data_IF_905737401581
#
_entry.id   IF_905737401581
#
_cell.length_a   1.000
_cell.length_b   1.000
_cell.length_c   1.000
_cell.angle_alpha   90.00
_cell.angle_beta   90.00
_cell.angle_gamma   90.00
#
_symmetry.space_group_name_H-M   'P 1'
#
loop_
_entity.id
_entity.type
_entity.pdbx_description
1 polymer ?
#
# COMPACT_ATOMS: atom_id res chain seq x y z
N UNK A 1 1.11 -21.98 -9.39
CA UNK A 1 0.19 -21.64 -8.62
C UNK A 1 -0.70 -20.59 -9.62
N UNK A 2 -1.99 -20.81 -10.23
CA UNK A 2 -2.06 -19.45 -10.71
C UNK A 2 -2.33 -18.22 -9.73
N UNK A 3 -1.84 -16.98 -10.06
CA UNK A 3 -2.13 -15.98 -9.13
C UNK A 3 -3.51 -15.43 -9.52
N UNK A 4 -4.97 -15.43 -8.38
CA UNK A 4 -5.79 -14.48 -8.52
C UNK A 4 -5.14 -13.53 -8.92
N UNK A 5 -5.94 -12.74 -10.09
CA UNK A 5 -5.66 -11.12 -10.11
C UNK A 5 -7.21 -10.58 -9.78
N UNK A 6 -6.54 -9.74 -9.21
CA UNK A 6 -7.65 -8.81 -8.30
C UNK A 6 -8.66 -8.09 -9.23
N UNK A 7 -9.64 -8.39 -9.02
CA UNK A 7 -10.96 -7.78 -9.76
C UNK A 7 -10.98 -6.18 -10.63
N UNK A 8 -10.61 -5.32 -9.77
CA UNK A 8 -10.48 -3.92 -10.09
C UNK A 8 -9.41 -3.54 -9.80
N UNK A 9 -8.54 -4.04 -10.06
CA UNK A 9 -6.55 -3.46 -10.05
C UNK A 9 -6.37 -2.45 -11.35
N UNK A 10 -7.08 -2.85 -12.02
CA UNK A 10 -6.54 -2.07 -13.24
C UNK A 10 -7.33 -0.38 -12.76
N UNK A 11 -8.61 -0.21 -12.67
CA UNK A 11 -8.98 0.79 -12.14
C UNK A 11 -8.48 1.70 -10.58
N UNK A 12 -8.15 1.04 -9.99
CA UNK A 12 -7.39 1.02 -8.84
C UNK A 12 -5.85 1.52 -8.91
N UNK A 13 -5.26 1.25 -10.07
CA UNK A 13 -4.00 1.41 -10.28
C UNK A 13 -4.48 2.89 -11.26
N UNK A 14 -5.26 2.81 -11.75
CA UNK A 14 -5.47 4.37 -12.46
C UNK A 14 -5.74 5.28 -11.72
N UNK A 15 -6.61 4.98 -10.67
CA UNK A 15 -6.54 5.84 -9.60
C UNK A 15 -5.49 6.59 -8.96
N UNK A 16 -4.69 5.44 -8.87
CA UNK A 16 -3.43 5.79 -7.84
C UNK A 16 -2.84 6.91 -8.53
N UNK A 17 -2.49 6.31 -9.84
CA UNK A 17 -1.41 7.23 -10.95
C UNK A 17 -2.19 8.38 -11.06
N UNK A 18 -3.87 8.62 -11.40
CA UNK A 18 -3.72 10.09 -11.28
C UNK A 18 -4.10 10.93 -10.22
N UNK A 19 -4.03 10.51 -8.89
CA UNK A 19 -3.91 11.12 -7.67
C UNK A 19 -3.01 10.38 -6.93
N UNK A 20 -1.78 10.91 -7.64
CA UNK A 20 -0.62 10.60 -6.60
C UNK A 20 -0.23 11.49 -5.55
N UNK A 21 -0.70 12.30 -5.27
CA UNK A 21 -0.84 12.85 -3.70
C UNK A 21 -1.73 12.99 -2.73
N UNK A 22 -2.17 11.78 -2.95
CA UNK A 22 -3.60 11.24 -1.78
C UNK A 22 -3.55 10.00 -1.20
N UNK A 23 -3.38 9.83 -0.24
CA UNK A 23 -3.49 8.90 0.94
C UNK A 23 -4.73 7.88 0.57
N UNK A 24 -4.35 6.23 -0.46
CA UNK A 24 -5.73 5.91 -0.89
C UNK A 24 -5.56 5.10 0.31
N UNK A 25 -6.99 4.62 0.91
CA UNK A 25 -7.68 4.09 2.44
C UNK A 25 -8.07 2.55 1.44
N UNK A 26 -7.67 1.28 1.69
CA UNK A 26 -8.40 0.19 1.34
C UNK A 26 -9.45 -0.20 2.72
N UNK A 27 -10.86 -0.05 2.50
CA UNK A 27 -11.56 -0.34 3.82
C UNK A 27 -12.50 -1.45 2.83
N UNK A 28 -12.60 -3.03 3.91
CA UNK A 28 -13.57 -3.60 4.09
C UNK A 28 -13.39 -4.78 4.92
N UNK A 29 -13.93 -5.73 4.70
CA UNK A 29 -14.33 -7.35 5.53
C UNK A 29 -13.02 -7.90 5.64
N UNK A 30 -12.51 -8.88 6.72
CA UNK A 30 -11.26 -9.26 6.86
C UNK A 30 -11.80 -10.19 5.24
N UNK A 31 -10.72 -10.85 5.16
CA UNK A 31 -10.49 -12.14 3.83
C UNK A 31 -11.09 -11.88 2.94
N UNK A 32 -11.36 -10.01 1.94
CA UNK A 32 -11.90 -10.06 0.93
C UNK A 32 -10.83 -9.80 -0.07
N UNK A 33 -9.15 -10.57 0.05
CA UNK A 33 -8.57 -9.87 -0.83
C UNK A 33 -7.76 -8.70 -1.11
N UNK A 34 -7.68 -7.75 0.42
CA UNK A 34 -7.19 -6.31 0.45
C UNK A 34 -6.16 -6.66 -0.06
N UNK A 35 -5.34 -7.09 0.73
CA UNK A 35 -3.32 -7.51 0.93
C UNK A 35 -2.93 -7.81 -0.38
N UNK A 36 -4.23 -8.94 -0.50
CA UNK A 36 -4.00 -9.43 -1.99
C UNK A 36 -3.91 -8.41 -3.12
N UNK A 37 -4.85 -7.38 -3.23
CA UNK A 37 -5.32 -6.61 -4.07
C UNK A 37 -3.70 -5.39 -3.97
N UNK A 38 -3.38 -5.25 -2.88
CA UNK A 38 -2.58 -3.75 -2.86
C UNK A 38 -0.70 -4.40 -2.89
N UNK A 39 -0.65 -6.06 -2.69
CA UNK A 39 0.62 -6.33 -3.02
C UNK A 39 0.53 -6.38 -4.50
N UNK A 40 -0.46 -6.52 -5.23
CA UNK A 40 -0.56 -7.03 -6.54
C UNK A 40 -0.47 -4.90 -7.21
N UNK A 41 -1.11 -4.44 -6.81
CA UNK A 41 -0.36 -2.82 -7.20
C UNK A 41 0.94 -2.58 -6.58
N UNK A 42 1.76 -3.17 -5.50
CA UNK A 42 2.87 -2.45 -5.37
C UNK A 42 3.76 -3.01 -6.87
N UNK A 43 3.46 -4.54 -7.35
CA UNK A 43 4.00 -4.79 -8.21
C UNK A 43 3.89 -4.19 -9.70
N UNK A 44 2.73 -3.93 -9.74
CA UNK A 44 2.44 -3.20 -11.38
C UNK A 44 2.31 -1.57 -10.89
N UNK A 45 2.61 -0.85 -10.20
CA UNK A 45 2.66 0.13 -9.95
C UNK A 45 4.05 0.69 -10.82
N UNK A 46 4.19 2.00 -11.16
CA UNK A 46 4.85 2.99 -12.04
C UNK A 46 5.89 3.55 -11.16
N UNK A 47 5.32 3.61 -9.86
CA UNK A 47 6.30 4.05 -8.39
C UNK A 47 7.46 3.11 -7.97
N UNK A 48 8.32 3.35 -7.60
CA UNK A 48 9.04 2.74 -6.66
C UNK A 48 8.33 2.62 -5.15
N UNK A 49 8.39 1.57 -4.30
CA UNK A 49 7.28 1.65 -3.37
C UNK A 49 8.41 0.79 -2.01
N UNK A 50 7.53 1.18 -1.19
CA UNK A 50 7.64 0.44 0.31
C UNK A 50 6.65 0.30 0.78
N UNK A 51 6.86 -1.34 0.79
CA UNK A 51 5.05 -1.71 1.64
C UNK A 51 5.66 -2.22 3.18
N UNK A 52 5.24 -1.59 4.29
CA UNK A 52 5.17 -1.91 5.76
C UNK A 52 3.91 -2.80 6.05
N UNK A 53 4.09 -3.24 6.81
CA UNK A 53 2.77 -3.74 7.32
C UNK A 53 2.94 -3.51 9.09
N UNK A 54 1.41 -2.98 9.72
CA UNK A 54 1.48 -2.15 10.91
C UNK A 54 0.96 -3.42 11.75
N UNK A 55 1.33 -5.19 11.44
CA UNK A 55 1.38 -5.56 12.68
C UNK A 55 2.57 -5.52 13.78
N UNK A 56 1.85 -5.67 14.97
CA UNK A 56 2.63 -5.49 16.09
C UNK A 56 2.12 -4.06 17.49
N UNK A 57 2.74 -3.87 18.33
CA UNK A 57 3.14 -3.06 19.47
C UNK A 57 3.40 -1.41 18.90
N UNK A 58 4.51 -1.74 18.28
CA UNK A 58 5.34 -0.64 18.03
C UNK A 58 4.16 0.14 16.57
N UNK A 59 3.42 -0.53 15.71
CA UNK A 59 3.00 0.04 14.73
C UNK A 59 1.76 0.92 14.49
N UNK A 60 1.33 0.40 16.34
CA UNK A 60 0.16 1.74 16.96
C UNK A 60 0.87 2.97 17.32
N UNK A 61 1.71 3.43 17.47
CA UNK A 61 2.58 4.49 17.60
C UNK A 61 2.51 5.63 16.51
N UNK A 62 2.29 7.02 16.91
CA UNK A 62 2.16 7.77 15.51
C UNK A 62 3.82 8.33 15.34
N UNK A 63 4.66 7.88 15.95
CA UNK A 63 5.98 8.02 15.73
C UNK A 63 6.81 7.10 15.06
N UNK A 64 5.65 5.83 14.90
CA UNK A 64 6.11 4.66 13.84
C UNK A 64 5.57 4.88 12.50
N UNK A 65 4.60 5.72 12.37
CA UNK A 65 3.85 6.06 10.90
C UNK A 65 5.08 7.05 10.58
N UNK A 66 5.12 8.39 11.53
CA UNK A 66 5.87 9.22 10.75
C UNK A 66 7.80 8.71 10.59
N UNK A 67 8.06 7.77 11.25
CA UNK A 67 8.83 6.71 10.71
C UNK A 67 9.00 6.14 9.36
N UNK A 68 7.95 5.45 9.23
CA UNK A 68 7.37 5.07 7.51
C UNK A 68 7.87 6.11 6.49
N UNK A 69 7.30 7.27 7.00
CA UNK A 69 7.17 8.04 5.90
C UNK A 69 8.45 8.93 6.04
N UNK A 70 9.53 9.17 7.14
CA UNK A 70 10.77 10.10 6.63
C UNK A 70 11.60 8.70 5.88
N UNK A 71 11.28 7.59 6.58
CA UNK A 71 12.52 6.39 5.44
C UNK A 71 12.09 6.63 3.76
N UNK A 72 10.65 6.32 3.44
CA UNK A 72 9.91 6.42 2.20
C UNK A 72 11.15 7.10 1.48
N UNK A 73 10.68 9.02 2.38
CA UNK A 73 11.13 10.04 1.78
C UNK A 73 12.94 9.96 1.44
N UNK A 74 13.45 9.53 2.33
CA UNK A 74 14.93 9.56 2.22
C UNK A 74 15.54 8.10 1.12
N UNK A 75 14.38 7.29 0.71
CA UNK A 75 14.45 6.41 -0.26
C UNK A 75 14.42 6.88 -1.12
N UNK A 76 13.42 8.41 -1.78
CA UNK A 76 13.05 8.69 -3.02
C UNK A 76 12.26 7.22 -3.37
N UNK A 77 11.41 6.41 -2.65
CA UNK A 77 10.12 6.08 -3.20
C UNK A 77 8.82 6.59 -3.67
N UNK A 78 8.82 6.52 -4.69
CA UNK A 78 6.76 7.05 -4.99
C UNK A 78 5.80 6.60 -4.39
N UNK A 79 5.70 5.62 -3.44
CA UNK A 79 4.51 4.84 -2.85
C UNK A 79 5.17 4.22 -1.56
N UNK A 80 3.97 4.47 -0.65
CA UNK A 80 4.44 4.39 0.80
C UNK A 80 3.05 3.07 0.87
N UNK A 81 3.42 1.74 1.08
CA UNK A 81 2.05 1.14 1.36
C UNK A 81 1.92 0.82 2.52
N UNK A 82 0.60 0.83 3.57
CA UNK A 82 0.69 0.30 4.37
C UNK A 82 -0.32 -0.66 4.88
N UNK A 83 0.12 -1.99 5.08
CA UNK A 83 -1.03 -3.12 5.08
C UNK A 83 -1.28 -3.16 6.76
N UNK A 84 -2.45 -3.83 6.50
CA UNK A 84 -3.13 -3.94 8.24
C UNK A 84 -2.96 -2.70 9.56
N UNK A 85 -3.36 -2.13 8.80
CA UNK A 85 -3.67 -0.74 9.55
C UNK A 85 -5.09 -0.73 10.83
#
# INVERSE_FOLDING_TARGET
>A
MKRIKALQLSSILELVNKREDYIHVFIGPRQVGKTTTVKQLSEKSKFSNKYVTADGEVSRSKSWLSLQWQMALSEGVGLLIIDEI
#
